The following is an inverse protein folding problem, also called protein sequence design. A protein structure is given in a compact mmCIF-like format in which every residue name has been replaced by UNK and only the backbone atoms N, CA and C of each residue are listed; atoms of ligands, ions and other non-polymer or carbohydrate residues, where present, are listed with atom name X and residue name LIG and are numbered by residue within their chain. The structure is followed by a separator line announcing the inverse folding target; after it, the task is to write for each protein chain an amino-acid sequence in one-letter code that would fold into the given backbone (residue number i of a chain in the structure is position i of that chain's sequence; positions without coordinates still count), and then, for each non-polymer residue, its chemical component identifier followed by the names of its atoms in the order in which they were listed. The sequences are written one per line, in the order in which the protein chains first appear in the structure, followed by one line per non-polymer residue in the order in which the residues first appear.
data_IF_920434278321
#
_entry.id   IF_920434278321
#
_cell.length_a   1.000
_cell.length_b   1.000
_cell.length_c   1.000
_cell.angle_alpha   90.00
_cell.angle_beta   90.00
_cell.angle_gamma   90.00
#
_symmetry.space_group_name_H-M   'P 1'
#
loop_
_entity.id
_entity.type
_entity.pdbx_description
1 polymer ?
#
# COMPACT_ATOMS: atom_id res chain seq x y z
N UNK A 1 4.58 -9.17 -18.80
CA UNK A 1 4.09 -9.71 -18.24
C UNK A 1 4.67 -9.46 -16.44
N UNK A 2 4.12 -8.65 -15.77
CA UNK A 2 5.11 -7.84 -14.55
C UNK A 2 4.32 -8.75 -13.01
N UNK A 3 4.95 -9.24 -12.40
CA UNK A 3 4.72 -9.44 -11.33
C UNK A 3 4.95 -8.95 -10.07
N UNK A 4 3.92 -8.61 -9.60
CA UNK A 4 3.97 -7.20 -8.49
C UNK A 4 3.33 -7.70 -7.27
N UNK A 5 4.37 -7.91 -6.10
CA UNK A 5 4.09 -8.56 -4.57
C UNK A 5 3.25 -7.20 -3.80
N UNK A 6 2.19 -7.11 -3.22
CA UNK A 6 1.54 -5.86 -2.31
C UNK A 6 1.97 -5.87 -1.16
N UNK A 7 1.78 -5.24 -0.47
CA UNK A 7 1.66 -5.15 1.10
C UNK A 7 2.96 -5.08 2.11
N UNK A 8 4.58 -5.44 1.50
CA UNK A 8 5.58 -5.18 2.38
C UNK A 8 5.64 -4.47 3.28
N UNK A 9 6.17 -4.66 4.16
CA UNK A 9 6.44 -4.18 5.73
C UNK A 9 5.06 -4.16 6.59
N UNK A 10 3.84 -4.81 5.97
CA UNK A 10 2.44 -4.90 6.58
C UNK A 10 3.09 -5.67 8.06
N UNK A 11 3.72 -6.79 8.00
CA UNK A 11 3.90 -7.82 9.39
C UNK A 11 5.07 -8.74 8.87
N UNK A 12 5.99 -8.65 9.62
CA UNK A 12 7.28 -9.56 9.36
C UNK A 12 6.77 -10.72 8.67
N UNK A 13 5.72 -11.57 8.50
CA UNK A 13 5.31 -12.63 8.24
C UNK A 13 5.02 -12.37 6.37
N UNK A 14 4.81 -11.13 6.17
CA UNK A 14 4.48 -10.50 4.80
C UNK A 14 6.49 -10.07 4.26
N UNK A 15 7.45 -9.86 5.17
CA UNK A 15 8.76 -9.56 4.58
C UNK A 15 9.53 -10.83 4.63
N UNK A 16 9.15 -11.87 5.65
CA UNK A 16 9.65 -13.42 5.28
C UNK A 16 9.11 -13.62 4.01
N UNK A 17 8.20 -13.35 3.17
CA UNK A 17 7.55 -13.88 2.34
C UNK A 17 8.21 -13.31 1.02
N UNK A 18 8.80 -11.72 1.64
CA UNK A 18 9.65 -11.42 0.37
C UNK A 18 10.88 -11.77 0.21
N UNK A 19 11.13 -11.52 1.31
CA UNK A 19 13.02 -12.50 1.46
C UNK A 19 13.14 -13.87 0.79
N UNK A 20 11.69 -14.99 1.04
CA UNK A 20 11.94 -15.73 -0.06
C UNK A 20 11.89 -15.19 -1.27
N UNK A 21 10.68 -14.37 -1.92
CA UNK A 21 10.90 -14.29 -3.24
C UNK A 21 11.68 -13.62 -3.80
N UNK A 22 12.83 -12.76 -2.85
CA UNK A 22 14.09 -12.59 -3.42
C UNK A 22 14.95 -13.56 -3.33
N UNK A 23 14.86 -14.04 -3.07
CA UNK A 23 15.77 -15.77 -2.56
C UNK A 23 15.02 -16.62 -3.93
N UNK A 24 14.09 -16.41 -4.54
CA UNK A 24 13.69 -17.21 -5.47
C UNK A 24 14.17 -17.10 -6.97
N UNK A 25 15.12 -15.87 -7.39
CA UNK A 25 15.68 -15.37 -8.30
C UNK A 25 14.22 -14.82 -9.41
N UNK A 26 13.11 -15.24 -9.28
CA UNK A 26 11.97 -14.99 -10.11
C UNK A 26 11.28 -13.30 -10.06
N UNK A 27 11.85 -12.44 -11.31
CA UNK A 27 11.58 -11.13 -11.53
C UNK A 27 10.30 -10.60 -10.73
N UNK A 28 10.37 -9.34 -10.20
CA UNK A 28 9.35 -8.98 -9.67
C UNK A 28 9.54 -8.31 -9.36
N UNK A 29 8.72 -6.78 -8.77
CA UNK A 29 8.60 -5.67 -8.26
C UNK A 29 7.91 -5.56 -6.46
N UNK A 30 8.09 -4.62 -5.96
CA UNK A 30 7.01 -4.92 -4.69
C UNK A 30 6.80 -3.59 -4.31
N UNK A 31 5.59 -3.40 -3.70
CA UNK A 31 5.27 -2.12 -3.05
C UNK A 31 5.23 -2.17 -0.90
N UNK A 32 5.92 -0.92 -0.66
CA UNK A 32 6.09 -1.36 1.05
C UNK A 32 4.98 -0.18 1.64
N UNK A 33 4.10 -0.32 2.73
CA UNK A 33 3.30 0.22 3.13
C UNK A 33 4.11 0.91 4.45
N UNK A 34 4.45 2.05 3.95
CA UNK A 34 5.44 2.97 5.02
C UNK A 34 4.25 3.46 6.17
N UNK A 35 3.05 3.19 6.31
CA UNK A 35 2.39 2.84 7.42
C UNK A 35 2.41 2.25 8.69
N UNK A 36 2.87 0.96 7.83
CA UNK A 36 2.58 -0.82 8.87
C UNK A 36 3.80 -0.64 9.80
N UNK A 37 3.62 -1.33 11.10
CA UNK A 37 5.11 -1.19 11.55
C UNK A 37 6.34 -2.14 11.30
N UNK A 38 6.37 -2.92 10.44
CA UNK A 38 7.39 -3.90 9.62
C UNK A 38 8.43 -3.32 8.68
N UNK A 39 7.28 -2.16 8.02
CA UNK A 39 8.12 -1.39 7.10
C UNK A 39 10.30 -0.98 6.88
N UNK A 40 10.75 -1.28 8.36
CA UNK A 40 12.23 -0.65 8.48
C UNK A 40 12.31 -2.13 7.90
N UNK A 41 12.18 -3.11 8.52
CA UNK A 41 12.75 -4.40 8.00
C UNK A 41 12.80 -4.95 6.56
N UNK A 42 11.23 -4.55 5.73
CA UNK A 42 11.47 -4.98 4.26
C UNK A 42 12.42 -3.43 4.03
N UNK A 43 12.43 -2.43 4.53
CA UNK A 43 13.87 -1.56 3.75
C UNK A 43 15.26 -2.11 3.94
N UNK A 44 15.70 -2.71 4.90
CA UNK A 44 16.44 -3.25 5.12
C UNK A 44 16.91 -4.75 4.02
N UNK A 45 15.56 -5.09 4.16
CA UNK A 45 16.21 -6.51 2.72
C UNK A 45 15.96 -5.96 1.20
N UNK A 46 15.31 -4.83 1.18
CA UNK A 46 15.35 -4.33 -0.41
C UNK A 46 16.53 -3.20 -0.45
N UNK A 47 17.30 -2.60 0.49
CA UNK A 47 18.26 -1.90 0.31
C UNK A 47 19.58 -3.15 -0.01
N UNK A 48 19.84 -4.53 0.74
CA UNK A 48 20.86 -5.42 0.35
C UNK A 48 20.03 -5.58 -1.21
N UNK A 49 19.41 -5.50 -1.35
CA UNK A 49 18.54 -6.20 -2.90
C UNK A 49 18.07 -4.84 -3.98
N UNK A 50 19.45 -4.05 -4.42
CA UNK A 50 18.97 -2.84 -5.27
C UNK A 50 18.52 -3.41 -6.53
N UNK A 51 18.23 -4.58 -6.88
CA UNK A 51 17.93 -5.23 -8.36
C UNK A 51 16.25 -5.16 -8.36
N UNK A 52 15.44 -5.11 -7.03
CA UNK A 52 14.02 -5.39 -7.00
C UNK A 52 13.41 -4.08 -7.20
N UNK A 53 12.98 -3.68 -8.17
CA UNK A 53 11.85 -2.30 -8.25
C UNK A 53 10.88 -2.49 -6.92
N UNK A 54 11.20 -1.19 -6.50
CA UNK A 54 10.12 -0.60 -5.07
C UNK A 54 8.95 0.51 -5.30
N UNK A 55 7.66 0.18 -5.15
CA UNK A 55 6.84 1.16 -4.83
C UNK A 55 5.97 1.27 -3.53
N UNK A 56 5.98 2.70 -3.21
CA UNK A 56 4.91 2.99 -2.21
C UNK A 56 3.64 2.23 -2.06
N UNK A 57 2.94 1.70 -0.97
CA UNK A 57 1.42 0.93 -0.72
C UNK A 57 0.66 1.55 -0.26
N UNK A 58 0.34 3.06 -1.04
CA UNK A 58 -0.63 4.19 0.07
C UNK A 58 -1.71 3.35 1.06
N UNK A 59 -1.75 3.53 2.31
CA UNK A 59 -2.22 3.34 2.68
C UNK A 59 -3.04 3.82 3.59
N UNK A 60 -4.77 3.70 3.56
CA UNK A 60 -5.89 4.58 4.28
C UNK A 60 -6.75 3.22 5.02
N UNK A 61 -6.74 2.27 4.97
CA UNK A 61 -7.19 1.43 6.05
C UNK A 61 -6.35 0.73 7.14
N UNK A 62 -7.07 0.00 7.66
CA UNK A 62 -6.43 -1.35 8.54
C UNK A 62 -7.73 -2.29 8.82
N UNK A 63 -7.56 -3.29 7.89
CA UNK A 63 -8.73 -4.07 7.92
C UNK A 63 -8.77 -5.35 8.71
N UNK A 64 -7.48 -6.17 9.18
CA UNK A 64 -7.38 -6.52 10.41
C UNK A 64 -7.86 -6.54 11.83
N UNK A 65 -8.96 -7.66 12.25
CA UNK A 65 -9.12 -7.34 13.58
C UNK A 65 -8.14 -7.51 14.70
N UNK A 66 -7.33 -8.39 14.84
CA UNK A 66 -6.43 -8.23 15.52
C UNK A 66 -5.12 -7.19 15.26
N UNK A 67 -4.66 -6.93 14.58
CA UNK A 67 -3.12 -6.56 13.69
C UNK A 67 -3.63 -5.35 12.99
N UNK A 68 -3.33 -4.21 13.75
CA UNK A 68 -3.64 -3.03 13.08
C UNK A 68 -2.63 -1.90 12.63
N UNK A 69 -2.58 -1.10 12.06
CA UNK A 69 -1.48 0.43 12.05
C UNK A 69 -2.48 1.65 11.77
N UNK A 70 -1.96 2.47 12.19
CA UNK A 70 -2.36 3.48 11.85
C UNK A 70 -1.67 4.92 11.06
N UNK A 71 -2.10 5.69 11.08
CA UNK A 71 -0.86 6.95 10.54
C UNK A 71 0.38 7.21 10.50
N UNK A 72 1.10 7.70 9.53
CA UNK A 72 2.62 7.99 9.81
C UNK A 72 2.30 9.27 10.67
N UNK A 73 1.22 10.19 10.47
CA UNK A 73 1.54 11.77 11.72
C UNK A 73 0.57 11.24 12.48
N UNK A 74 0.17 9.95 13.00
CA UNK A 74 -0.72 9.75 14.29
C UNK A 74 -2.39 10.60 14.38
N UNK A 75 -2.00 11.53 16.23
CA UNK A 75 -3.07 12.11 15.86
C UNK A 75 -3.13 13.64 14.61
N UNK A 76 -2.28 14.08 14.23
CA UNK A 76 -2.87 15.05 13.32
C UNK A 76 -3.74 15.12 12.69
N UNK A 77 -3.92 13.65 12.09
CA UNK A 77 -4.85 13.09 11.08
C UNK A 77 -5.55 12.37 11.85
N UNK A 78 -6.62 12.59 12.70
CA UNK A 78 -7.02 12.10 13.46
C UNK A 78 -9.04 11.82 12.75
N UNK A 79 -8.96 12.61 11.69
CA UNK A 79 -10.41 12.04 10.79
C UNK A 79 -9.93 10.81 10.22
N UNK A 80 -9.22 10.51 10.38
CA UNK A 80 -8.39 9.35 9.00
C UNK A 80 -8.49 7.75 10.38
N UNK A 81 -8.36 8.09 11.30
CA UNK A 81 -8.55 7.14 12.62
C UNK A 81 -9.88 6.38 13.77
N UNK A 82 -9.70 5.60 13.91
CA UNK A 82 -10.57 5.03 15.13
C UNK A 82 -10.47 6.34 16.38
N UNK A 83 -10.97 5.53 17.30
CA UNK A 83 -10.56 6.15 18.82
C UNK A 83 -9.38 5.49 19.30
N UNK A 84 -8.78 4.06 19.33
CA UNK A 84 -7.60 3.62 18.91
C UNK A 84 -6.67 4.30 18.51
N UNK A 85 -7.12 5.33 17.17
CA UNK A 85 -5.78 5.78 16.68
C UNK A 85 -5.19 4.97 15.65
N UNK A 86 -5.96 3.85 14.91
CA UNK A 86 -6.21 2.82 13.63
C UNK A 86 -6.91 3.83 12.77
N UNK A 87 -6.46 3.56 11.65
CA UNK A 87 -6.67 3.59 10.27
C UNK A 87 -8.32 2.67 10.21
N UNK A 88 -9.58 3.09 9.77
CA UNK A 88 -10.91 2.58 9.46
C UNK A 88 -10.56 1.46 8.77
N UNK A 89 -11.27 0.18 8.82
CA UNK A 89 -11.14 -1.27 8.67
C UNK A 89 -11.60 -1.38 6.77
N UNK A 90 -12.01 -0.64 6.28
CA UNK A 90 -12.38 -0.62 5.20
C UNK A 90 -12.76 0.79 4.81
N UNK A 91 -12.96 0.82 2.80
CA UNK A 91 -13.15 1.77 2.47
C UNK A 91 -14.44 2.72 2.60
N UNK A 92 -15.84 1.57 2.74
CA UNK A 92 -17.08 2.07 3.44
C UNK A 92 -17.09 2.83 4.73
N UNK A 93 -16.21 1.58 5.84
CA UNK A 93 -16.47 3.09 7.05
C UNK A 93 -15.46 4.06 7.20
N UNK A 94 -14.54 4.28 6.52
CA UNK A 94 -13.60 5.43 6.12
C UNK A 94 -14.35 6.59 5.81
N UNK A 95 -15.58 6.20 4.36
CA UNK A 95 -16.18 7.08 4.19
C UNK A 95 -17.07 7.85 5.13
N UNK A 96 -18.01 6.54 5.82
CA UNK A 96 -18.54 6.87 6.73
C UNK A 96 -18.38 8.17 7.87
N UNK A 97 -17.15 7.97 8.19
CA UNK A 97 -16.44 8.55 9.27
C UNK A 97 -16.14 9.89 8.82
N UNK A 98 -16.47 10.32 7.41
CA UNK A 98 -16.27 11.73 6.90
C UNK A 98 -14.68 12.86 7.20
N UNK A 99 -14.09 11.57 6.38
CA UNK A 99 -12.65 12.08 6.40
C UNK A 99 -12.12 13.35 6.17
N UNK A 100 -11.50 14.65 6.31
CA UNK A 100 -11.10 15.74 5.68
C UNK A 100 -10.10 15.20 4.57
N UNK A 101 -10.50 15.71 3.56
CA UNK A 101 -9.58 15.71 2.38
C UNK A 101 -8.25 16.42 2.98
N UNK A 102 -7.86 17.64 3.86
CA UNK A 102 -6.68 17.85 3.98
C UNK A 102 -5.83 16.98 5.00
N UNK A 103 -6.10 16.01 5.68
CA UNK A 103 -5.62 15.26 6.58
C UNK A 103 -5.41 13.72 5.72
N UNK A 104 -5.99 13.42 4.80
CA UNK A 104 -5.86 12.62 3.44
C UNK A 104 -4.65 13.16 3.29
N UNK A 105 -4.00 14.42 2.14
CA UNK A 105 -3.10 14.82 1.60
C UNK A 105 -1.88 14.77 2.58
N UNK A 106 -2.28 14.98 3.67
CA UNK A 106 -0.83 15.14 4.63
C UNK A 106 -0.82 13.88 5.09
N UNK A 107 -1.49 12.82 5.16
CA UNK A 107 -1.10 11.55 5.23
C UNK A 107 -0.43 10.90 4.34
N UNK A 108 -1.25 10.75 3.07
CA UNK A 108 -0.34 10.09 2.29
C UNK A 108 0.98 11.29 1.51
N UNK A 109 0.83 12.22 1.72
CA UNK A 109 2.54 13.38 1.86
C UNK A 109 3.34 12.75 2.90
N UNK A 110 2.81 12.18 3.76
CA UNK A 110 3.93 11.92 4.94
C UNK A 110 4.14 10.56 5.00
N UNK A 111 3.39 9.05 4.28
CA UNK A 111 4.01 8.06 3.57
C UNK A 111 5.05 8.16 2.44
N UNK A 112 4.79 9.46 1.64
CA UNK A 112 5.61 9.40 0.44
C UNK A 112 7.00 10.27 0.87
N UNK A 113 6.68 11.01 2.31
CA UNK A 113 8.14 11.74 2.55
C UNK A 113 9.06 10.01 3.10
N UNK A 114 8.24 9.48 4.05
CA UNK A 114 8.69 8.37 4.58
C UNK A 114 9.52 7.61 3.47
N UNK A 115 8.76 7.14 2.98
CA UNK A 115 9.63 6.36 1.88
C UNK A 115 10.54 6.86 0.89
N UNK A 116 10.89 8.25 0.27
CA UNK A 116 12.03 8.86 0.09
C UNK A 116 13.05 9.23 0.88
N UNK A 117 12.80 9.51 2.52
CA UNK A 117 14.01 9.38 3.33
C UNK A 117 14.27 7.85 3.67
N UNK A 118 14.06 6.96 3.05
CA UNK A 118 13.97 5.34 3.40
C UNK A 118 15.60 5.05 3.19
N UNK A 119 16.34 5.87 2.02
CA UNK A 119 17.33 5.62 1.38
C UNK A 119 16.97 4.67 0.40
N UNK A 120 16.11 4.02 -0.06
CA UNK A 120 15.14 3.31 -1.25
C UNK A 120 15.63 3.90 -2.18
N UNK A 121 15.70 3.38 -3.46
CA UNK A 121 15.43 3.66 -4.61
C UNK A 121 13.81 3.78 -4.93
N UNK A 122 12.64 4.54 -4.73
CA UNK A 122 11.24 4.20 -5.56
C UNK A 122 10.72 4.47 -6.66
N UNK A 123 10.44 3.86 -7.25
CA UNK A 123 9.96 3.77 -9.10
C UNK A 123 8.43 4.42 -9.10
N UNK A 124 7.82 3.74 -8.07
CA UNK A 124 6.21 4.01 -8.82
C UNK A 124 5.30 4.01 -7.25
N UNK A 125 4.09 4.36 -7.51
CA UNK A 125 3.00 4.27 -6.66
C UNK A 125 2.06 3.45 -6.39
N UNK A 126 1.24 2.64 -5.96
CA UNK A 126 0.15 1.83 -5.65
C UNK A 126 -0.71 2.55 -4.28
N UNK A 127 -1.12 1.50 -4.55
CA UNK A 127 -2.45 1.78 -3.10
C UNK A 127 -3.12 0.38 -2.98
N UNK A 128 -3.05 0.33 -1.30
CA UNK A 128 -4.07 -0.30 -0.12
C UNK A 128 -5.36 -0.43 -0.74
N UNK A 129 -5.24 -1.84 -0.53
CA UNK A 129 -7.40 -1.75 -1.13
C UNK A 129 -8.18 -0.79 -1.59
N UNK A 130 -7.60 -0.09 -2.51
CA UNK A 130 -8.13 0.88 -3.52
C UNK A 130 -8.79 2.50 -2.56
N UNK A 131 -8.55 2.39 -1.20
CA UNK A 131 -9.10 3.80 -1.12
C UNK A 131 -8.69 5.27 -1.30
N UNK A 132 -6.76 5.13 -1.76
CA UNK A 132 -6.75 6.56 -2.24
C UNK A 132 -7.04 6.32 -3.60
N UNK A 133 -8.03 5.81 -3.83
CA UNK A 133 -8.35 6.07 -5.42
C UNK A 133 -9.68 6.09 -5.77
N UNK A 134 -10.25 5.80 -4.51
CA UNK A 134 -11.66 5.21 -5.04
C UNK A 134 -12.75 6.58 -5.41
N UNK A 135 -12.07 7.76 -4.99
CA UNK A 135 -12.47 9.10 -5.22
C UNK A 135 -12.29 9.97 -6.23
N UNK A 136 -12.80 10.77 -6.71
CA UNK A 136 -12.06 11.53 -7.79
C UNK A 136 -10.79 12.36 -6.95
N UNK A 137 -11.04 12.97 -5.64
CA UNK A 137 -10.40 14.08 -5.50
C UNK A 137 -9.18 13.40 -4.76
N UNK A 138 -9.33 12.45 -4.13
CA UNK A 138 -8.18 11.06 -3.75
C UNK A 138 -7.42 10.85 -4.44
N UNK A 139 -7.89 10.41 -6.08
CA UNK A 139 -7.00 10.47 -7.22
C UNK A 139 -6.40 11.46 -7.53
N UNK A 140 -6.69 12.70 -7.45
CA UNK A 140 -6.33 14.23 -7.94
C UNK A 140 -4.68 14.21 -6.73
N UNK A 141 -4.71 13.94 -5.92
CA UNK A 141 -4.03 13.76 -4.61
C UNK A 141 -2.94 12.73 -4.78
N UNK A 142 -3.14 12.08 -5.14
CA UNK A 142 -2.18 10.77 -5.80
C UNK A 142 -0.84 11.04 -6.82
N UNK A 143 -2.08 11.43 -7.82
CA UNK A 143 -1.69 11.91 -8.75
C UNK A 143 -0.25 13.17 -9.08
N UNK A 144 -1.00 13.94 -7.96
CA UNK A 144 -0.15 15.34 -7.77
C UNK A 144 1.27 14.75 -6.98
N UNK A 145 1.01 13.45 -6.06
CA UNK A 145 2.16 13.01 -5.45
C UNK A 145 3.31 12.55 -5.96
N UNK A 146 2.59 11.88 -7.17
CA UNK A 146 3.45 10.58 -8.34
C UNK A 146 4.19 12.11 -8.73
N UNK A 147 3.64 13.10 -9.54
CA UNK A 147 4.38 13.99 -10.31
C UNK A 147 5.58 15.02 -9.08
N UNK A 148 4.71 15.33 -8.08
CA UNK A 148 6.02 15.74 -7.57
C UNK A 148 7.42 15.39 -7.12
N UNK A 149 7.36 13.80 -7.17
CA UNK A 149 8.06 12.92 -6.92
C UNK A 149 8.47 12.26 -7.86
N UNK A 150 8.32 12.53 -8.94
CA UNK A 150 8.75 11.82 -10.48
C UNK A 150 8.52 10.13 -10.34
N UNK A 151 7.18 9.94 -9.87
CA UNK A 151 7.16 8.36 -9.82
C UNK A 151 6.02 8.19 -10.74
N UNK A 152 6.34 6.75 -11.32
CA UNK A 152 5.28 5.90 -11.54
C UNK A 152 3.92 6.12 -11.27
N UNK A 153 2.69 5.35 -11.73
CA UNK A 153 1.51 5.08 -10.99
C UNK A 153 1.39 3.50 -11.40
N UNK A 154 1.00 2.88 -11.17
CA UNK A 154 0.58 1.45 -10.90
C UNK A 154 -1.01 1.85 -11.65
N UNK A 155 -0.97 0.72 -12.26
CA UNK A 155 -2.24 1.03 -13.52
C UNK A 155 -2.08 2.23 -14.70
N UNK A 156 -1.35 2.70 -14.83
CA UNK A 156 -1.40 3.85 -15.63
C UNK A 156 -0.35 3.30 -16.71
N UNK A 157 0.40 2.50 -17.05
CA UNK A 157 1.11 1.94 -17.87
C UNK A 157 0.14 0.87 -18.95
N UNK A 158 -1.26 1.13 -19.32
CA UNK A 158 -1.79 0.62 -20.08
C UNK A 158 -2.41 -0.94 -19.82
N UNK A 159 -2.06 -1.29 -18.17
CA UNK A 159 -2.33 -2.65 -17.67
C UNK A 159 -4.32 -2.41 -17.60
N UNK A 160 -4.40 -3.95 -18.32
CA UNK A 160 -5.94 -4.24 -18.61
C UNK A 160 -5.96 -5.65 -17.31
N UNK A 161 -7.42 -5.23 -16.58
CA UNK A 161 -7.56 -6.12 -15.87
C UNK A 161 -7.80 -7.69 -16.64
N UNK A 162 -7.34 -8.85 -16.40
CA UNK A 162 -7.72 -10.17 -16.48
C UNK A 162 -8.96 -10.45 -15.78
N UNK A 163 -10.05 -11.66 -15.99
CA UNK A 163 -10.87 -11.69 -15.14
C UNK A 163 -9.86 -12.55 -13.47
N UNK A 164 -10.53 -11.87 -12.45
CA UNK A 164 -10.39 -12.53 -11.11
C UNK A 164 -11.07 -12.75 -10.46
N UNK A 165 -10.52 -13.58 -9.40
CA UNK A 165 -12.03 -14.06 -8.42
C UNK A 165 -12.33 -13.09 -7.53
N UNK A 166 -11.94 -11.81 -7.81
CA UNK A 166 -12.12 -10.89 -6.49
C UNK A 166 -13.73 -10.41 -6.26
N UNK A 167 -14.48 -9.88 -7.64
CA UNK A 167 -15.71 -9.66 -7.30
C UNK A 167 -16.65 -10.87 -7.49
N UNK A 168 -15.83 -12.44 -7.41
CA UNK A 168 -16.88 -13.04 -7.74
C UNK A 168 -17.13 -13.66 -5.82
N UNK A 169 -18.58 -14.06 -6.07
CA UNK A 169 -19.25 -14.58 -4.96
C UNK A 169 -18.18 -15.51 -4.08
N UNK A 170 -18.45 -15.70 -2.93
CA UNK A 170 -17.55 -16.59 -1.80
C UNK A 170 -18.00 -18.05 -2.52
N UNK A 171 -19.20 -18.05 -2.46
CA UNK A 171 -19.47 -19.44 -3.32
C UNK A 171 -18.29 -19.93 -4.48
N UNK A 172 -17.87 -18.72 -4.81
CA UNK A 172 -17.70 -19.55 -6.53
C UNK A 172 -16.12 -19.06 -6.71
N UNK A 173 -15.55 -18.51 -5.60
CA UNK A 173 -14.19 -18.90 -5.70
C UNK A 173 -13.42 -19.74 -5.14
N UNK A 174 -13.53 -20.62 -6.37
CA UNK A 174 -12.17 -22.12 -5.91
C UNK A 174 -10.91 -21.41 -5.13
N UNK A 175 -11.18 -23.03 -4.39
CA UNK A 175 -9.96 -22.77 -3.45
C UNK A 175 -9.18 -22.81 -4.32
N UNK A 176 -8.37 -21.81 -4.47
CA UNK A 176 -6.81 -20.96 -4.98
C UNK A 176 -5.45 -22.14 -4.33
N UNK A 177 -5.68 -22.94 -3.55
CA UNK A 177 -4.21 -22.77 -2.39
C UNK A 177 -4.66 -24.79 -2.80
N UNK A 178 -5.17 -25.08 -3.77
CA UNK A 178 -4.64 -26.67 -4.51
C UNK A 178 -5.05 -26.49 -6.11
N UNK A 179 -3.75 -26.00 -6.77
CA UNK A 179 -3.49 -25.96 -7.61
C UNK A 179 -2.23 -26.05 -7.90
#
# INVERSE_FOLDING_TARGET
MLIRCDDSGMSNSTNLALEKMIGSGIPFSTSVMFACPWYQQAVELLKSNPQVPVGIHLTLNAEWKNYRWGPVLGKEVSSLTDESGYFFPSRKTFHEHNPKLEEVEKELRAQVARAMNSGLKIDYIDYHMGTAMDKPEYRDIVEKLAEENHLGISRYFGEFYTDNMYPDPIESKKDSLIG
#
